data_IF_965756362709
#
_entry.id   IF_965756362709
#
_cell.length_a   1.000
_cell.length_b   1.000
_cell.length_c   1.000
_cell.angle_alpha   90.00
_cell.angle_beta   90.00
_cell.angle_gamma   90.00
#
_symmetry.space_group_name_H-M   'P 1'
#
loop_
_entity.id
_entity.type
_entity.pdbx_description
1 polymer ?
#
# COMPACT_ATOMS: atom_id res chain seq x y z
N UNK A 1 21.30 34.49 15.80
CA UNK A 1 21.16 33.12 15.26
C UNK A 1 19.79 32.80 14.84
N UNK A 2 19.99 32.47 13.26
CA UNK A 2 18.47 31.80 12.87
C UNK A 2 17.85 30.58 13.55
N UNK A 3 16.62 30.93 14.14
CA UNK A 3 16.00 30.17 14.76
C UNK A 3 15.20 29.26 14.04
N UNK A 4 15.46 28.67 13.02
CA UNK A 4 15.32 27.42 12.08
C UNK A 4 14.74 26.44 12.84
N UNK A 5 13.07 26.70 13.32
CA UNK A 5 11.99 25.40 13.98
C UNK A 5 12.06 24.65 12.46
N UNK A 6 12.20 23.48 12.32
CA UNK A 6 12.33 22.41 11.61
C UNK A 6 10.51 21.68 12.19
N UNK A 7 9.67 21.40 11.39
CA UNK A 7 8.62 20.18 11.76
C UNK A 7 9.55 19.06 11.90
N UNK A 8 9.11 18.64 13.03
CA UNK A 8 9.32 17.29 13.30
C UNK A 8 8.32 16.36 12.35
N UNK A 9 8.60 15.52 11.75
CA UNK A 9 7.72 14.69 11.23
C UNK A 9 6.65 13.95 11.86
N UNK A 10 5.72 13.96 11.68
CA UNK A 10 4.37 13.10 12.10
C UNK A 10 4.85 12.13 12.63
N UNK A 11 4.47 11.49 13.89
CA UNK A 11 4.99 9.90 14.20
C UNK A 11 4.63 8.93 13.47
N UNK A 12 4.66 7.87 12.74
CA UNK A 12 4.35 6.82 11.85
C UNK A 12 3.74 6.45 13.20
N UNK A 13 2.23 5.76 12.85
CA UNK A 13 1.40 4.92 13.72
C UNK A 13 1.44 3.36 13.42
N UNK A 14 2.44 2.42 14.34
CA UNK A 14 2.62 1.34 13.96
C UNK A 14 1.31 0.21 14.15
N UNK A 15 0.20 0.53 14.71
CA UNK A 15 -0.83 0.02 15.13
C UNK A 15 -2.01 0.11 13.46
N UNK A 16 -1.64 1.33 13.02
CA UNK A 16 -2.39 1.81 12.04
C UNK A 16 -1.81 0.95 10.88
N UNK A 17 -0.50 1.38 10.76
CA UNK A 17 0.18 0.80 9.63
C UNK A 17 0.12 -0.63 9.63
N UNK A 18 -0.09 -1.58 10.47
CA UNK A 18 -0.42 -2.77 10.54
C UNK A 18 -1.63 -3.44 10.48
N UNK A 19 -2.94 -2.85 10.95
CA UNK A 19 -4.30 -2.55 10.37
C UNK A 19 -4.51 -2.26 8.79
N UNK A 20 -3.68 -1.63 8.18
CA UNK A 20 -4.06 -0.84 7.47
C UNK A 20 -4.79 -0.18 6.91
N UNK A 21 -4.59 0.88 5.81
CA UNK A 21 -5.12 1.96 5.39
C UNK A 21 -6.42 1.25 3.92
N UNK A 22 -7.58 2.01 3.87
CA UNK A 22 -8.72 2.06 2.18
C UNK A 22 -7.92 3.08 1.42
N UNK A 23 -7.83 2.52 0.52
CA UNK A 23 -7.17 3.48 -0.21
C UNK A 23 -7.89 3.50 -1.70
N UNK A 24 -9.32 4.61 -2.26
CA UNK A 24 -10.13 4.54 -3.18
C UNK A 24 -9.32 5.20 -4.52
N UNK A 25 -8.92 4.16 -5.68
CA UNK A 25 -8.30 4.32 -6.84
C UNK A 25 -9.01 4.85 -7.63
N UNK A 26 -8.69 6.10 -8.41
CA UNK A 26 -9.47 7.13 -9.03
C UNK A 26 -8.65 7.63 -10.18
N UNK A 27 -8.72 7.03 -11.38
CA UNK A 27 -7.88 7.18 -12.77
C UNK A 27 -8.38 8.20 -13.54
N UNK A 28 -8.17 9.18 -14.15
CA UNK A 28 -9.36 9.54 -15.26
C UNK A 28 -10.81 9.99 -15.35
N UNK A 29 -10.68 9.89 -13.83
CA UNK A 29 -12.74 10.14 -13.37
C UNK A 29 -13.04 8.70 -13.80
N UNK A 30 -12.22 7.89 -13.44
CA UNK A 30 -12.95 6.05 -13.04
C UNK A 30 -12.76 5.83 -12.16
N UNK A 31 -13.39 5.32 -11.23
CA UNK A 31 -13.22 4.17 -10.18
C UNK A 31 -12.56 2.66 -10.23
N UNK A 32 -11.92 2.67 -9.91
CA UNK A 32 -11.11 0.96 -9.57
C UNK A 32 -11.37 0.08 -8.56
N UNK A 33 -12.09 0.75 -6.98
CA UNK A 33 -12.63 0.01 -6.14
C UNK A 33 -11.21 1.18 -5.29
N UNK A 34 -11.59 0.06 -3.69
CA UNK A 34 -10.98 0.59 -2.84
C UNK A 34 -10.00 -0.33 -2.39
N UNK A 35 -8.57 -0.26 -2.34
CA UNK A 35 -7.81 -0.57 -1.72
C UNK A 35 -7.10 -1.24 -0.52
N UNK A 36 -7.53 -1.87 0.27
CA UNK A 36 -6.56 -1.98 1.93
C UNK A 36 -5.02 -2.29 2.00
N UNK A 37 -4.52 -1.87 2.33
CA UNK A 37 -3.11 -2.17 2.38
C UNK A 37 -2.54 -1.44 3.30
N UNK A 38 -1.39 -2.21 3.79
CA UNK A 38 -0.43 -1.68 5.42
C UNK A 38 0.88 -1.16 4.51
N UNK A 39 1.07 -0.69 5.66
CA UNK A 39 2.31 -0.15 5.31
C UNK A 39 3.56 -0.87 5.99
N UNK A 40 4.44 -1.01 4.94
CA UNK A 40 6.04 -1.77 5.34
C UNK A 40 7.18 -0.81 5.09
N UNK A 41 7.55 -0.39 6.45
CA UNK A 41 8.33 0.32 6.43
C UNK A 41 9.87 -0.96 6.16
N UNK A 42 10.88 0.14 4.99
CA UNK A 42 11.49 -0.66 4.42
C UNK A 42 12.62 -0.95 5.28
N UNK A 43 13.44 -0.19 6.05
CA UNK A 43 14.00 0.20 7.48
C UNK A 43 13.43 -0.91 8.49
N UNK A 44 12.37 -1.76 8.69
CA UNK A 44 11.98 -2.38 9.86
C UNK A 44 12.53 -3.43 9.68
N UNK A 45 12.70 -4.41 10.70
CA UNK A 45 13.23 -5.92 11.23
C UNK A 45 11.64 -6.41 10.12
N UNK A 46 10.61 -6.44 10.10
CA UNK A 46 9.24 -7.05 9.84
C UNK A 46 9.57 -7.48 8.54
N UNK A 47 10.00 -5.92 7.93
CA UNK A 47 9.49 -5.86 6.21
C UNK A 47 10.81 -6.89 6.13
N UNK A 48 11.91 -7.01 6.74
CA UNK A 48 12.87 -7.80 6.41
C UNK A 48 12.50 -9.46 6.34
N UNK A 49 12.05 -9.72 7.83
CA UNK A 49 11.39 -11.27 8.04
C UNK A 49 10.20 -11.91 6.90
N UNK A 50 9.03 -10.68 6.25
CA UNK A 50 8.30 -10.81 5.49
C UNK A 50 9.00 -11.04 3.90
N UNK A 51 9.92 -9.74 3.39
CA UNK A 51 11.11 -10.05 2.22
C UNK A 51 11.99 -11.71 1.97
N UNK A 52 12.52 -12.47 3.32
CA UNK A 52 13.25 -13.28 3.22
C UNK A 52 11.83 -14.77 3.28
N UNK A 53 10.52 -14.27 4.17
CA UNK A 53 9.47 -15.46 3.74
C UNK A 53 9.12 -15.65 2.14
N UNK A 54 9.14 -14.59 1.46
CA UNK A 54 8.43 -14.56 -0.03
C UNK A 54 9.73 -15.40 -0.38
N UNK A 55 11.09 -15.28 -0.60
CA UNK A 55 12.03 -15.26 -1.32
C UNK A 55 12.11 -16.88 -0.99
N UNK A 56 11.85 -17.38 0.19
CA UNK A 56 11.73 -18.91 0.08
C UNK A 56 10.62 -19.17 -0.02
N UNK A 57 9.66 -18.72 -0.34
CA UNK A 57 8.56 -19.44 -1.06
C UNK A 57 8.49 -19.50 -2.71
N UNK A 58 9.05 -18.43 -2.73
CA UNK A 58 9.22 -18.19 -4.76
C UNK A 58 10.97 -18.80 -4.86
N UNK A 59 11.59 -19.08 -4.28
CA UNK A 59 12.89 -18.91 -4.70
C UNK A 59 13.02 -19.82 -6.04
N UNK A 60 12.51 -21.07 -6.45
CA UNK A 60 12.62 -21.68 -7.66
C UNK A 60 12.15 -20.45 -8.92
N UNK A 61 11.18 -19.70 -8.61
CA UNK A 61 10.71 -18.42 -9.70
C UNK A 61 11.30 -17.33 -9.90
N UNK A 62 12.16 -16.87 -8.58
CA UNK A 62 12.75 -16.14 -8.99
C UNK A 62 14.60 -16.50 -9.39
N UNK A 63 14.97 -18.01 -9.07
CA UNK A 63 16.07 -18.39 -9.54
C UNK A 63 16.10 -18.44 -10.83
N UNK A 64 14.80 -19.25 -11.64
CA UNK A 64 14.74 -19.52 -12.68
C UNK A 64 14.49 -18.19 -13.68
N UNK A 65 14.22 -17.24 -12.84
CA UNK A 65 13.90 -15.99 -13.88
C UNK A 65 12.86 -15.41 -13.86
N UNK A 66 11.87 -16.64 -13.53
CA UNK A 66 10.04 -16.26 -14.20
C UNK A 66 9.41 -15.32 -13.02
N UNK A 67 10.19 -14.63 -12.21
CA UNK A 67 9.61 -13.52 -11.14
C UNK A 67 10.83 -12.84 -11.14
N UNK A 68 10.62 -12.01 -11.44
CA UNK A 68 12.02 -10.27 -11.55
C UNK A 68 11.07 -9.26 -12.25
N UNK A 69 11.74 -8.52 -11.54
CA UNK A 69 11.60 -6.75 -11.36
C UNK A 69 10.10 -6.34 -10.96
N UNK A 70 9.10 -5.95 -11.85
CA UNK A 70 7.52 -5.64 -11.49
C UNK A 70 6.94 -6.73 -11.08
N UNK A 71 7.15 -7.99 -11.91
CA UNK A 71 6.50 -8.86 -11.78
C UNK A 71 6.84 -9.39 -10.08
N UNK A 72 8.07 -9.48 -9.63
CA UNK A 72 8.37 -9.70 -8.21
C UNK A 72 7.85 -8.71 -7.34
N UNK A 73 7.75 -7.64 -7.22
CA UNK A 73 7.14 -6.56 -7.02
C UNK A 73 5.61 -6.13 -6.29
N UNK A 74 5.35 -6.95 -7.63
CA UNK A 74 3.72 -6.71 -7.72
C UNK A 74 2.89 -8.35 -6.70
N UNK A 75 3.77 -9.72 -6.73
CA UNK A 75 3.98 -10.53 -6.12
C UNK A 75 3.86 -10.40 -4.51
N UNK A 76 4.62 -9.77 -4.65
CA UNK A 76 5.17 -9.20 -2.69
C UNK A 76 4.24 -8.52 -2.53
N UNK A 77 3.79 -7.23 -3.27
CA UNK A 77 2.82 -6.37 -2.87
C UNK A 77 1.53 -6.81 -2.24
N UNK A 78 1.08 -8.30 -2.80
CA UNK A 78 -0.59 -8.59 -2.91
C UNK A 78 -0.46 -9.55 -2.12
N UNK A 79 0.76 -10.02 -1.56
CA UNK A 79 1.05 -11.52 -0.33
C UNK A 79 1.02 -10.90 0.71
N UNK A 80 1.80 -9.25 0.76
CA UNK A 80 2.45 -8.82 1.90
C UNK A 80 1.23 -7.85 2.48
N UNK A 81 1.84 -7.07 1.53
CA UNK A 81 1.02 -5.92 1.16
C UNK A 81 -0.72 -5.56 1.78
N UNK A 82 -0.99 -5.74 0.26
CA UNK A 82 -2.81 -5.75 0.21
C UNK A 82 -3.41 -6.87 1.09
N UNK A 83 -4.06 -6.41 1.67
CA UNK A 83 -5.04 -6.82 2.78
C UNK A 83 -6.38 -7.52 2.46
N UNK A 84 -7.32 -6.46 1.16
CA UNK A 84 -8.42 -6.78 0.54
C UNK A 84 -8.72 -5.66 -0.37
N UNK A 85 -10.00 -5.72 -0.89
CA UNK A 85 -10.59 -4.32 -1.72
C UNK A 85 -11.97 -4.33 -1.19
N UNK A 86 -12.60 -3.82 -2.01
CA UNK A 86 -14.28 -3.40 -2.21
C UNK A 86 -14.36 -2.71 -3.29
N UNK A 87 -15.48 -2.82 -4.31
CA UNK A 87 -15.74 -2.11 -5.41
C UNK A 87 -15.28 -2.67 -6.37
N UNK A 88 -14.19 -3.58 -6.71
CA UNK A 88 -13.38 -3.87 -7.67
C UNK A 88 -14.38 -4.94 -8.84
N UNK A 89 -14.43 -4.54 -10.02
CA UNK A 89 -15.53 -4.83 -10.68
C UNK A 89 -14.83 -5.58 -12.02
N UNK A 90 -15.60 -6.91 -12.26
CA UNK A 90 -14.66 -7.26 -13.88
C UNK A 90 -16.04 -6.66 -14.79
N UNK A 91 -15.26 -7.19 -16.04
CA UNK A 91 -15.56 -6.82 -17.32
C UNK A 91 -17.45 -6.37 -17.34
N UNK A 92 -18.04 -7.80 -16.51
CA UNK A 92 -19.29 -7.20 -16.58
C UNK A 92 -20.03 -6.72 -15.44
N UNK A 93 -19.49 -5.75 -14.78
CA UNK A 93 -20.01 -4.71 -13.64
C UNK A 93 -20.59 -5.40 -12.43
N UNK A 94 -20.07 -6.28 -12.29
CA UNK A 94 -19.86 -7.77 -10.47
C UNK A 94 -18.44 -7.59 -10.76
N UNK A 95 -19.03 -7.17 -8.63
CA UNK A 95 -17.86 -6.97 -7.99
C UNK A 95 -17.15 -8.49 -7.49
N UNK A 96 -16.13 -8.22 -7.73
CA UNK A 96 -14.70 -9.59 -7.40
C UNK A 96 -14.88 -9.72 -6.16
N UNK A 97 -14.59 -10.37 -5.37
CA UNK A 97 -14.46 -10.44 -3.83
C UNK A 97 -12.85 -11.01 -4.12
N UNK A 98 -12.56 -10.28 -2.61
CA UNK A 98 -10.91 -10.42 -2.78
C UNK A 98 -10.30 -11.56 -2.55
N UNK A 99 -9.23 -12.27 -3.32
CA UNK A 99 -8.41 -13.24 -2.63
C UNK A 99 -7.18 -13.36 -3.70
N UNK A 100 -5.86 -13.78 -3.20
CA UNK A 100 -4.99 -13.91 -3.52
C UNK A 100 -5.28 -13.85 -5.48
N UNK A 101 -5.47 -15.11 -5.54
CA UNK A 101 -5.51 -15.42 -7.23
C UNK A 101 -6.61 -14.43 -7.81
N UNK A 102 -7.47 -13.98 -7.62
CA UNK A 102 -8.29 -12.70 -7.96
C UNK A 102 -7.43 -11.07 -8.17
N UNK A 103 -6.22 -10.99 -7.45
CA UNK A 103 -5.63 -10.21 -6.96
C UNK A 103 -4.49 -9.99 -8.14
N UNK A 104 -3.92 -11.68 -7.87
CA UNK A 104 -3.07 -12.15 -9.44
C UNK A 104 -3.03 -11.69 -10.56
N UNK A 105 -4.53 -12.04 -10.76
CA UNK A 105 -5.18 -12.01 -12.18
C UNK A 105 -5.11 -10.46 -12.33
N UNK A 106 -5.61 -9.48 -11.57
CA UNK A 106 -6.31 -8.47 -11.53
C UNK A 106 -4.71 -7.43 -11.89
N UNK A 107 -3.65 -7.83 -11.27
CA UNK A 107 -2.58 -6.81 -11.23
C UNK A 107 -1.82 -7.16 -12.33
N UNK A 108 -2.46 -8.50 -13.08
CA UNK A 108 -1.58 -8.76 -14.53
C UNK A 108 -1.56 -8.12 -15.55
N UNK A 109 -2.64 -7.41 -15.29
CA UNK A 109 -3.72 -6.86 -16.47
C UNK A 109 -3.28 -5.50 -16.50
N UNK A 110 -3.34 -4.51 -17.68
CA UNK A 110 -3.27 -3.01 -17.94
C UNK A 110 -3.80 -2.30 -16.64
N UNK A 111 -4.87 -2.43 -16.59
CA UNK A 111 -5.89 -1.93 -15.55
C UNK A 111 -4.63 -1.87 -14.12
N UNK A 112 -4.48 -3.45 -13.82
CA UNK A 112 -3.72 -3.32 -12.45
C UNK A 112 -2.33 -2.66 -12.58
N UNK A 113 -1.71 -2.80 -13.56
CA UNK A 113 -0.65 -1.80 -14.09
C UNK A 113 -1.30 -0.55 -13.16
N UNK A 114 -1.72 -0.19 -13.39
CA UNK A 114 -1.95 1.31 -13.58
C UNK A 114 -2.71 1.55 -11.63
N UNK A 115 -3.73 0.88 -11.52
CA UNK A 115 -4.03 0.87 -10.26
C UNK A 115 -2.63 0.39 -9.30
N UNK A 116 -1.86 -0.56 -9.62
CA UNK A 116 -0.47 -0.89 -8.91
C UNK A 116 0.59 0.64 -8.96
N UNK A 117 0.36 1.36 -9.76
CA UNK A 117 1.67 2.19 -9.52
C UNK A 117 0.71 3.31 -8.82
N UNK A 118 -0.32 3.80 -8.91
CA UNK A 118 -0.72 4.30 -7.77
C UNK A 118 -0.63 4.23 -6.44
N UNK A 119 -1.11 2.87 -5.93
CA UNK A 119 -1.08 2.51 -4.60
C UNK A 119 0.51 2.58 -4.34
N UNK A 120 1.65 2.34 -5.12
CA UNK A 120 2.50 2.52 -4.40
C UNK A 120 3.58 3.89 -3.94
N UNK A 121 2.29 4.66 -4.61
CA UNK A 121 3.04 6.03 -4.15
C UNK A 121 1.88 6.56 -2.74
N UNK A 122 0.97 5.55 -2.47
CA UNK A 122 0.09 5.47 -1.11
C UNK A 122 1.17 5.07 0.04
N UNK A 123 1.20 3.34 -0.11
CA UNK A 123 1.57 2.87 1.05
C UNK A 123 2.63 3.04 0.64
N UNK A 124 3.89 3.63 0.03
CA UNK A 124 4.82 4.44 0.35
C UNK A 124 5.43 5.17 1.30
N UNK A 125 4.37 6.24 1.08
CA UNK A 125 4.83 6.94 2.05
C UNK A 125 3.99 7.23 3.24
N UNK A 126 4.51 7.18 4.42
CA UNK A 126 4.39 7.51 6.00
C UNK A 126 3.48 8.03 6.30
N UNK A 127 3.25 9.13 5.68
CA UNK A 127 2.19 10.33 6.16
C UNK A 127 0.89 9.44 5.88
N UNK A 128 0.88 8.67 5.14
CA UNK A 128 -0.70 8.28 5.32
C UNK A 128 -0.97 7.04 6.04
N UNK A 129 0.09 6.78 7.52
CA UNK A 129 -0.35 5.72 7.97
C UNK A 129 -0.21 6.66 9.77
N UNK A 130 -0.58 7.91 9.79
CA UNK A 130 -0.49 8.38 11.05
C UNK A 130 -1.74 8.52 11.38
N UNK A 131 -2.13 8.22 13.05
CA UNK A 131 -3.33 8.28 13.64
C UNK A 131 -4.06 9.60 13.52
N UNK A 132 -4.93 9.64 13.22
CA UNK A 132 -6.38 10.76 13.31
C UNK A 132 -5.86 11.89 14.39
N UNK A 133 -5.33 11.26 15.35
CA UNK A 133 -5.44 12.17 16.82
C UNK A 133 -4.08 13.13 16.64
N UNK A 134 -3.46 12.73 15.63
CA UNK A 134 -1.83 13.89 15.53
C UNK A 134 -2.84 14.94 14.44
N UNK A 135 -3.28 14.82 13.48
CA UNK A 135 -3.96 15.64 12.66
C UNK A 135 -4.97 16.64 13.65
N UNK A 136 -5.57 16.16 14.76
CA UNK A 136 -6.18 17.10 15.52
C UNK A 136 -5.59 18.25 16.33
N UNK A 137 -4.02 17.92 16.39
CA UNK A 137 -3.43 18.80 16.81
C UNK A 137 -3.33 20.27 16.12
N UNK A 138 -2.88 20.08 15.08
CA UNK A 138 -2.99 20.82 13.94
C UNK A 138 -4.16 21.55 13.74
N UNK A 139 -5.34 21.27 13.77
CA UNK A 139 -6.39 21.89 13.67
C UNK A 139 -6.68 22.63 14.83
N UNK A 140 -6.32 22.79 16.29
CA UNK A 140 -6.91 22.93 17.36
C UNK A 140 -5.77 24.13 18.07
N UNK A 141 -4.76 24.55 16.82
CA UNK A 141 -3.37 25.50 16.68
C UNK A 141 -3.77 26.52 15.72
N UNK A 142 -4.37 26.26 14.52
CA UNK A 142 -4.82 26.72 13.23
C UNK A 142 -5.77 27.89 14.00
N UNK A 143 -7.15 27.24 15.04
CA UNK A 143 -8.14 27.85 15.70
C UNK A 143 -7.50 29.04 16.77
N UNK A 144 -6.85 29.35 16.96
CA UNK A 144 -6.28 30.19 18.08
C UNK A 144 -4.82 30.59 18.00
N UNK A 145 -5.39 31.13 16.90
CA UNK A 145 -4.24 32.07 15.81
C UNK A 145 -5.09 33.19 14.97
#
# INVERSE_FOLDING_TARGET
MSDFEFDAPLPYDSTIADEGVGFTVVLSGREYGTFHCIYLDPLSKRTEALNKQFEARHAKAIRTGKLKGIAQGKLLFIENILKGWSDVKNLKGKDVPFSIEAATAYFSGPAGDHVYAELWKHFTASEHFVAEEFYAIDAEAAEKN
#
